data_IF_281988160044
#
_entry.id   IF_281988160044
#
_cell.length_a   1.000
_cell.length_b   1.000
_cell.length_c   1.000
_cell.angle_alpha   90.00
_cell.angle_beta   90.00
_cell.angle_gamma   90.00
#
_symmetry.space_group_name_H-M   'P 1'
#
loop_
_entity.id
_entity.type
_entity.pdbx_description
1 polymer ?
#
# COMPACT_ATOMS: atom_id res chain seq x y z
N UNK A 1 -1.95 -30.30 51.52
CA UNK A 1 -1.53 -29.54 50.69
C UNK A 1 -0.29 -30.58 49.48
N UNK A 2 -0.44 -30.85 48.22
CA UNK A 2 0.02 -31.22 47.23
C UNK A 2 1.33 -30.13 47.19
N UNK A 3 2.48 -31.21 46.80
CA UNK A 3 3.71 -30.29 47.06
C UNK A 3 4.09 -30.00 45.05
N UNK A 4 3.25 -29.26 44.41
CA UNK A 4 3.23 -28.93 43.25
C UNK A 4 5.27 -29.17 43.20
N UNK A 5 6.08 -29.79 41.94
CA UNK A 5 6.57 -30.15 41.64
C UNK A 5 7.64 -28.56 41.41
N UNK A 6 8.78 -28.74 41.28
CA UNK A 6 9.93 -27.66 40.75
C UNK A 6 9.33 -27.44 39.08
N UNK A 7 9.34 -28.57 38.67
CA UNK A 7 9.00 -28.84 37.14
C UNK A 7 7.73 -28.39 36.85
N UNK A 8 6.36 -28.74 37.32
CA UNK A 8 4.89 -28.32 37.44
C UNK A 8 4.95 -26.80 37.63
N UNK A 9 5.74 -26.31 38.41
CA UNK A 9 5.66 -24.63 38.58
C UNK A 9 6.24 -23.71 37.36
N UNK A 10 7.45 -24.76 37.21
CA UNK A 10 8.03 -24.08 35.34
C UNK A 10 7.03 -23.70 34.11
N UNK A 11 6.75 -25.35 33.95
CA UNK A 11 5.77 -25.38 33.23
C UNK A 11 4.31 -24.57 33.01
N UNK A 12 3.85 -24.48 34.36
CA UNK A 12 2.58 -23.09 34.53
C UNK A 12 3.16 -21.77 34.37
N UNK A 13 4.31 -21.55 34.55
CA UNK A 13 4.85 -20.43 34.62
C UNK A 13 5.04 -20.34 32.82
N UNK A 14 5.93 -20.71 32.14
CA UNK A 14 6.03 -20.88 30.63
C UNK A 14 4.82 -21.14 30.28
N UNK A 15 3.60 -21.39 30.13
CA UNK A 15 1.83 -21.60 30.02
C UNK A 15 1.45 -20.29 30.13
N UNK A 16 1.53 -19.97 31.40
CA UNK A 16 1.47 -17.98 31.32
C UNK A 16 2.00 -17.46 30.84
N UNK A 17 3.33 -17.16 30.46
CA UNK A 17 3.93 -16.10 29.68
C UNK A 17 3.61 -16.15 28.04
N UNK A 18 3.74 -17.37 27.76
CA UNK A 18 3.01 -17.74 26.19
C UNK A 18 1.63 -16.97 26.18
N UNK A 19 0.91 -16.99 26.80
CA UNK A 19 -0.73 -17.16 26.87
C UNK A 19 -0.23 -15.21 27.27
N UNK A 20 0.40 -14.86 27.46
CA UNK A 20 0.32 -13.00 27.56
C UNK A 20 0.56 -12.63 26.34
N UNK A 21 1.88 -13.48 25.62
CA UNK A 21 2.27 -12.83 24.17
C UNK A 21 1.04 -13.21 23.21
N UNK A 22 0.57 -14.00 23.59
CA UNK A 22 -0.58 -14.87 22.48
C UNK A 22 -1.78 -13.48 22.87
N UNK A 23 -2.27 -13.18 23.60
CA UNK A 23 -3.19 -12.32 24.51
C UNK A 23 -2.49 -11.00 23.78
N UNK A 24 -1.94 -10.43 24.12
CA UNK A 24 -0.90 -9.18 23.23
C UNK A 24 -0.49 -8.91 21.95
N UNK A 25 -0.23 -10.09 21.34
CA UNK A 25 0.03 -10.05 19.96
C UNK A 25 -1.89 -10.29 19.12
N UNK A 26 -2.54 -10.74 19.81
CA UNK A 26 -3.97 -10.50 19.30
C UNK A 26 -4.33 -9.35 19.63
N UNK A 27 -4.22 -8.92 20.59
CA UNK A 27 -5.03 -7.41 21.19
C UNK A 27 -4.25 -6.55 20.09
N UNK A 28 -3.22 -6.17 19.72
CA UNK A 28 -3.08 -5.55 18.75
C UNK A 28 -2.64 -5.53 17.59
N UNK A 29 -3.33 -6.90 16.95
CA UNK A 29 -3.53 -7.00 15.69
C UNK A 29 -4.99 -6.82 15.55
N UNK A 30 -6.21 -6.77 16.58
CA UNK A 30 -7.52 -6.27 16.61
C UNK A 30 -7.61 -4.71 16.39
N UNK A 31 -6.49 -4.06 17.53
CA UNK A 31 -6.74 -2.85 18.04
C UNK A 31 -6.37 -1.79 17.22
N UNK A 32 -4.72 -2.16 16.43
CA UNK A 32 -4.28 -1.23 15.77
C UNK A 32 -4.74 -0.55 14.61
N UNK A 33 -5.32 -1.78 13.30
CA UNK A 33 -6.09 -1.06 12.69
C UNK A 33 -7.21 -0.13 12.54
N UNK A 34 -7.53 -0.24 13.98
CA UNK A 34 -8.94 0.56 14.56
C UNK A 34 -9.22 1.97 15.19
N UNK A 35 -7.27 2.17 15.87
CA UNK A 35 -7.52 3.43 16.13
C UNK A 35 -6.73 4.58 15.16
N UNK A 36 -7.50 5.62 14.97
CA UNK A 36 -7.59 7.37 14.44
C UNK A 36 -5.79 7.51 15.09
N UNK A 37 -5.33 8.21 13.93
CA UNK A 37 -3.76 8.81 13.51
C UNK A 37 -4.12 9.99 14.78
N UNK A 38 -4.84 10.38 15.07
CA UNK A 38 -4.61 11.60 16.19
C UNK A 38 -4.68 10.80 17.71
N UNK A 39 -4.58 9.91 17.97
CA UNK A 39 -4.51 8.57 19.14
C UNK A 39 -3.08 9.13 19.82
N UNK A 40 -2.65 9.37 20.84
CA UNK A 40 -1.81 9.14 21.97
C UNK A 40 -0.70 8.17 21.05
N UNK A 41 -1.29 7.14 20.83
CA UNK A 41 -0.34 6.05 20.38
C UNK A 41 -0.63 5.84 18.71
N UNK A 42 -0.78 6.46 18.14
CA UNK A 42 -1.34 6.92 16.85
C UNK A 42 -0.06 6.52 16.15
N UNK A 43 1.22 6.99 16.19
CA UNK A 43 2.69 6.76 15.50
C UNK A 43 2.62 4.75 15.90
N UNK A 44 2.52 4.38 17.05
CA UNK A 44 2.45 2.81 17.26
C UNK A 44 1.00 2.44 16.56
N UNK A 45 0.02 2.48 16.34
CA UNK A 45 -0.72 2.02 15.15
C UNK A 45 -0.78 2.36 13.78
N UNK A 46 -0.38 2.95 13.39
CA UNK A 46 -0.05 3.06 11.99
C UNK A 46 0.71 1.64 11.60
N UNK A 47 2.21 1.36 12.71
CA UNK A 47 3.16 0.99 12.25
C UNK A 47 2.54 -0.81 12.48
N UNK A 48 1.65 -0.63 13.54
CA UNK A 48 0.89 -2.31 14.03
C UNK A 48 0.09 -2.42 13.01
N UNK A 49 -0.61 -1.48 12.63
CA UNK A 49 -1.72 -1.52 11.64
C UNK A 49 -1.81 -2.57 10.84
N UNK A 50 -0.50 -1.89 9.75
CA UNK A 50 0.08 -2.56 8.81
C UNK A 50 0.35 -3.63 8.54
N UNK A 51 0.71 -4.02 10.59
CA UNK A 51 1.59 -5.24 10.97
C UNK A 51 0.51 -6.18 11.23
N UNK A 52 -1.10 -5.90 11.13
CA UNK A 52 -1.73 -6.68 11.91
C UNK A 52 -2.33 -8.66 11.60
N UNK A 53 -2.09 -8.73 10.20
CA UNK A 53 -2.28 -9.80 10.41
C UNK A 53 -1.59 -10.73 10.41
N UNK A 54 0.09 -10.09 10.66
CA UNK A 54 1.09 -11.03 10.79
C UNK A 54 0.99 -11.23 12.90
N UNK A 55 0.53 -9.89 13.35
CA UNK A 55 0.06 -10.35 14.62
C UNK A 55 -0.55 -11.29 15.47
N UNK A 56 -1.46 -11.77 14.62
CA UNK A 56 -2.83 -12.67 14.45
C UNK A 56 -2.24 -13.77 14.46
N UNK A 57 -1.08 -14.05 13.06
CA UNK A 57 -0.61 -15.41 12.93
C UNK A 57 -0.04 -15.64 13.90
N UNK A 58 0.57 -14.66 14.85
CA UNK A 58 1.67 -14.76 15.45
C UNK A 58 0.67 -15.91 17.12
N UNK A 59 -0.20 -14.64 17.32
CA UNK A 59 -1.36 -15.82 18.28
C UNK A 59 -1.68 -16.71 18.07
N UNK A 60 -1.61 -17.45 16.56
CA UNK A 60 -2.47 -18.60 15.99
C UNK A 60 -1.07 -19.42 16.60
N UNK A 61 0.37 -19.36 15.70
CA UNK A 61 1.27 -20.37 16.34
C UNK A 61 1.48 -20.00 17.91
N UNK A 62 1.35 -19.17 18.32
CA UNK A 62 1.49 -18.99 20.44
C UNK A 62 0.01 -20.28 20.94
N UNK A 63 -0.63 -20.00 20.08
CA UNK A 63 -1.65 -20.65 20.44
C UNK A 63 -1.51 -22.54 20.01
N UNK A 64 -1.12 -22.57 18.88
CA UNK A 64 -0.21 -23.93 18.43
C UNK A 64 0.70 -24.60 19.92
N UNK A 65 1.71 -23.65 20.44
CA UNK A 65 2.41 -23.83 21.44
C UNK A 65 2.16 -24.43 22.57
N UNK A 66 1.03 -23.30 23.10
CA UNK A 66 0.08 -24.13 24.01
C UNK A 66 -1.35 -24.93 24.14
N UNK A 67 -1.16 -25.31 22.72
CA UNK A 67 -1.51 -26.89 22.77
C UNK A 67 -0.17 -28.24 22.67
N UNK A 68 0.63 -28.21 22.13
CA UNK A 68 1.66 -28.62 22.71
C UNK A 68 2.48 -28.82 24.33
N UNK A 69 1.99 -27.36 24.67
CA UNK A 69 2.58 -27.89 26.10
C UNK A 69 0.99 -28.53 27.02
N UNK A 70 0.16 -29.11 26.51
CA UNK A 70 -0.83 -29.59 27.29
C UNK A 70 -2.19 -28.38 27.81
N UNK A 71 -1.87 -27.59 27.30
CA UNK A 71 -2.58 -26.26 27.41
C UNK A 71 -3.85 -25.71 26.66
N UNK A 72 -4.50 -27.38 26.15
CA UNK A 72 -5.27 -27.43 24.66
C UNK A 72 -6.44 -26.87 24.42
N UNK A 73 -7.18 -26.56 25.86
CA UNK A 73 -8.31 -25.31 25.53
C UNK A 73 -8.04 -24.03 25.40
N UNK A 74 -6.70 -23.44 26.09
CA UNK A 74 -6.68 -21.86 26.02
C UNK A 74 -5.61 -22.02 24.35
N UNK A 75 -4.87 -23.04 24.12
CA UNK A 75 -4.40 -22.89 22.62
C UNK A 75 -5.41 -23.22 21.92
N UNK A 76 -6.54 -23.76 21.40
CA UNK A 76 -7.58 -23.46 20.88
C UNK A 76 -7.97 -22.20 20.63
N UNK A 77 -8.25 -21.52 21.94
CA UNK A 77 -9.02 -20.11 22.04
C UNK A 77 -8.56 -19.42 21.30
N UNK A 78 -7.22 -19.07 21.42
CA UNK A 78 -6.04 -18.54 20.59
C UNK A 78 -6.18 -18.82 19.48
N UNK A 79 -6.10 -19.88 18.65
CA UNK A 79 -6.44 -20.14 17.53
C UNK A 79 -7.27 -19.39 16.99
N UNK A 80 -8.40 -19.58 17.76
CA UNK A 80 -10.35 -19.56 17.00
C UNK A 80 -10.32 -18.02 17.30
N UNK A 81 -10.05 -17.45 18.28
CA UNK A 81 -9.71 -15.96 18.04
C UNK A 81 -8.72 -15.07 17.13
N UNK A 82 -7.56 -15.48 16.72
CA UNK A 82 -6.80 -15.54 15.26
C UNK A 82 -7.60 -15.78 14.27
N UNK A 83 -7.95 -16.48 13.92
CA UNK A 83 -8.90 -17.27 12.76
C UNK A 83 -10.17 -16.48 12.74
N UNK A 84 -10.79 -15.85 13.67
CA UNK A 84 -12.13 -15.10 13.53
C UNK A 84 -11.30 -14.02 13.10
N UNK A 85 -10.70 -13.47 13.94
CA UNK A 85 -9.85 -11.73 13.77
C UNK A 85 -9.87 -11.76 12.13
N UNK A 86 -8.83 -13.14 11.68
CA UNK A 86 -8.50 -12.75 9.83
C UNK A 86 -9.77 -12.81 9.53
N UNK A 87 -10.70 -13.81 9.35
CA UNK A 87 -11.50 -13.55 9.03
C UNK A 87 -12.37 -12.37 8.72
N UNK A 88 -13.09 -11.69 9.64
CA UNK A 88 -13.30 -10.61 9.64
C UNK A 88 -12.32 -9.38 9.00
N UNK A 89 -11.08 -9.49 9.21
CA UNK A 89 -10.34 -8.46 8.25
C UNK A 89 -10.10 -9.32 6.63
N UNK A 90 -10.83 -9.50 6.36
CA UNK A 90 -10.67 -10.12 4.94
C UNK A 90 -11.98 -10.19 4.42
N UNK A 91 -13.33 -10.54 5.27
CA UNK A 91 -14.68 -9.75 5.37
C UNK A 91 -14.69 -8.40 4.61
N UNK A 92 -13.97 -7.79 5.64
CA UNK A 92 -13.58 -6.00 5.57
C UNK A 92 -13.38 -5.66 4.25
N UNK A 93 -12.06 -6.12 4.04
CA UNK A 93 -11.17 -6.06 3.11
C UNK A 93 -12.31 -6.67 1.41
N UNK A 94 -12.65 -7.42 1.76
CA UNK A 94 -13.53 -7.50 0.46
C UNK A 94 -15.10 -6.52 0.20
N UNK A 95 -15.21 -6.44 1.26
CA UNK A 95 -16.65 -5.30 1.27
C UNK A 95 -16.12 -3.70 0.62
N UNK A 96 -15.46 -3.39 0.86
CA UNK A 96 -14.57 -2.11 0.16
C UNK A 96 -13.50 -2.38 -1.52
N UNK A 97 -13.11 -3.55 -1.30
CA UNK A 97 -12.58 -4.38 -2.74
C UNK A 97 -13.32 -4.26 -3.49
N UNK A 98 -12.55 -3.94 -5.09
CA UNK A 98 -13.40 -4.24 -6.65
C UNK A 98 -12.25 -5.69 -6.98
N UNK A 99 -12.93 -6.51 -7.71
CA UNK A 99 -12.24 -7.37 -8.52
C UNK A 99 -11.70 -6.87 -9.70
N UNK A 100 -10.69 -7.56 -10.21
CA UNK A 100 -9.82 -7.57 -11.77
C UNK A 100 -11.32 -7.20 -12.54
N UNK A 101 -11.09 -6.84 -13.77
CA UNK A 101 -11.79 -6.56 -15.05
C UNK A 101 -11.44 -7.66 -16.22
N UNK A 102 -11.13 -8.36 -15.93
CA UNK A 102 -9.90 -9.13 -17.02
C UNK A 102 -10.92 -8.93 -18.51
N UNK A 103 -11.83 -8.84 -18.50
CA UNK A 103 -12.96 -8.87 -19.90
C UNK A 103 -12.73 -7.44 -20.96
N UNK A 104 -12.26 -6.35 -19.64
CA UNK A 104 -12.58 -5.01 -20.44
C UNK A 104 -11.21 -4.62 -21.14
N UNK A 105 -11.82 -4.26 -22.23
CA UNK A 105 -10.06 -3.63 -23.32
C UNK A 105 -9.76 -2.53 -22.21
N UNK A 106 -8.12 -2.63 -22.08
CA UNK A 106 -7.65 -1.37 -21.30
C UNK A 106 -7.74 -0.12 -21.79
N UNK A 107 -7.60 1.07 -21.17
CA UNK A 107 -7.70 2.40 -22.35
C UNK A 107 -6.22 2.75 -21.70
N UNK A 108 -5.90 2.53 -20.46
CA UNK A 108 -4.18 3.18 -20.40
C UNK A 108 -3.49 2.03 -19.55
N UNK A 109 -1.94 1.81 -19.90
CA UNK A 109 -1.18 1.06 -19.44
C UNK A 109 -0.50 1.43 -18.22
N UNK A 110 -0.23 1.82 -17.00
CA UNK A 110 0.20 2.42 -15.92
C UNK A 110 1.26 2.15 -14.72
N UNK A 111 2.33 2.18 -14.92
CA UNK A 111 3.93 1.81 -13.62
C UNK A 111 3.76 2.79 -12.26
N UNK A 112 3.67 2.35 -11.38
CA UNK A 112 4.00 3.37 -10.20
C UNK A 112 5.38 2.32 -9.58
N UNK A 113 6.13 2.83 -9.11
CA UNK A 113 7.67 2.32 -8.36
C UNK A 113 7.99 3.52 -7.67
N UNK A 114 8.34 3.23 -6.14
CA UNK A 114 8.92 3.40 -5.55
C UNK A 114 10.75 3.17 -5.79
N UNK A 115 11.48 3.89 -6.07
CA UNK A 115 12.60 3.90 -6.93
C UNK A 115 13.74 3.80 -6.09
N UNK A 116 13.76 4.01 -4.50
CA UNK A 116 14.31 4.06 -3.57
C UNK A 116 15.67 5.19 -3.66
N UNK A 117 15.53 6.08 -2.92
CA UNK A 117 16.34 7.35 -3.53
C UNK A 117 17.65 7.07 -3.85
N UNK A 118 18.51 6.14 -2.41
CA UNK A 118 19.87 5.49 -2.75
C UNK A 118 19.77 4.88 -3.92
N UNK A 119 19.15 4.05 -4.92
CA UNK A 119 19.23 3.26 -6.08
C UNK A 119 19.69 4.00 -7.14
N UNK A 120 21.22 4.60 -7.34
CA UNK A 120 21.61 5.37 -7.84
C UNK A 120 22.42 4.66 -9.26
N UNK A 121 22.26 3.42 -9.19
CA UNK A 121 23.69 2.47 -9.80
C UNK A 121 22.39 1.86 -11.03
N UNK A 122 20.89 1.33 -10.88
CA UNK A 122 20.20 0.60 -11.67
C UNK A 122 19.49 1.41 -12.74
N UNK A 123 19.50 2.84 -12.88
CA UNK A 123 19.01 3.68 -13.83
C UNK A 123 18.57 3.01 -14.77
N UNK A 124 19.71 2.40 -15.55
CA UNK A 124 19.61 2.12 -17.21
C UNK A 124 18.47 0.54 -16.98
N UNK A 125 19.08 -0.15 -16.01
CA UNK A 125 17.93 -1.79 -15.94
C UNK A 125 16.65 -1.24 -15.63
N UNK A 126 15.80 -0.41 -14.86
CA UNK A 126 15.01 0.40 -14.64
C UNK A 126 14.67 1.21 -16.27
N UNK A 127 15.09 2.10 -16.97
CA UNK A 127 14.71 1.92 -18.13
C UNK A 127 14.47 1.12 -19.23
N UNK A 128 15.26 0.26 -19.02
CA UNK A 128 15.11 -0.94 -19.79
C UNK A 128 13.55 -1.80 -19.87
N UNK A 129 13.52 -2.18 -18.51
CA UNK A 129 12.54 -2.56 -17.76
C UNK A 129 10.94 -1.59 -17.91
N UNK A 130 11.04 -0.30 -17.73
CA UNK A 130 10.29 0.30 -18.24
C UNK A 130 10.13 0.14 -19.83
N UNK A 131 10.94 0.05 -20.84
CA UNK A 131 10.68 -0.04 -22.09
C UNK A 131 9.61 -1.15 -22.33
N UNK A 132 10.20 -2.53 -21.94
CA UNK A 132 9.65 -3.89 -21.97
C UNK A 132 8.29 -3.97 -21.46
N UNK A 133 7.69 -3.05 -20.17
CA UNK A 133 6.71 -2.98 -19.79
C UNK A 133 5.99 -2.10 -21.01
N UNK A 134 6.15 -1.23 -21.81
CA UNK A 134 5.84 -0.31 -22.58
C UNK A 134 4.64 0.06 -22.02
N UNK A 135 4.53 1.03 -20.81
CA UNK A 135 3.33 1.95 -20.26
C UNK A 135 2.84 2.94 -21.18
N UNK A 136 2.08 3.31 -21.02
CA UNK A 136 1.50 4.69 -21.29
C UNK A 136 1.66 5.88 -20.82
N UNK A 137 1.49 5.64 -19.23
CA UNK A 137 1.87 6.39 -18.15
C UNK A 137 3.30 5.40 -17.26
N UNK A 138 3.82 6.18 -16.31
CA UNK A 138 4.78 5.62 -15.96
C UNK A 138 5.31 6.81 -14.13
N UNK A 139 4.62 6.63 -13.09
CA UNK A 139 5.26 7.69 -12.18
C UNK A 139 6.15 7.11 -11.11
N UNK A 140 7.36 7.84 -10.96
CA UNK A 140 8.33 7.26 -9.83
C UNK A 140 8.09 7.91 -8.63
N UNK A 141 8.83 7.25 -7.37
CA UNK A 141 8.66 8.04 -6.27
C UNK A 141 10.14 8.03 -5.62
N UNK A 142 10.54 8.68 -4.80
CA UNK A 142 11.92 8.60 -4.68
C UNK A 142 12.77 9.07 -6.03
N UNK A 143 12.91 9.95 -6.78
CA UNK A 143 12.95 9.63 -7.96
C UNK A 143 13.89 10.07 -8.72
N UNK A 144 14.68 10.47 -7.26
CA UNK A 144 15.94 11.27 -7.33
C UNK A 144 17.30 10.60 -7.50
N UNK A 145 16.80 9.30 -7.32
CA UNK A 145 17.75 8.41 -7.93
C UNK A 145 18.12 8.27 -9.34
N UNK A 146 16.91 8.72 -10.14
CA UNK A 146 16.68 8.44 -11.48
C UNK A 146 17.13 10.10 -12.20
N UNK A 147 17.87 11.15 -11.60
CA UNK A 147 18.20 12.21 -12.02
C UNK A 147 18.62 11.91 -12.69
N UNK A 148 20.17 11.46 -13.70
CA UNK A 148 20.77 11.17 -14.47
C UNK A 148 20.22 10.96 -16.01
N UNK A 149 18.93 9.71 -15.44
CA UNK A 149 17.96 9.15 -16.15
C UNK A 149 16.88 9.92 -16.83
N UNK A 150 16.64 11.01 -16.23
CA UNK A 150 15.47 11.85 -16.46
C UNK A 150 15.58 12.80 -18.04
N UNK A 151 16.52 13.15 -18.42
CA UNK A 151 16.71 13.65 -19.62
C UNK A 151 16.24 12.87 -20.48
N UNK A 152 16.79 11.00 -20.65
CA UNK A 152 16.31 9.95 -21.32
C UNK A 152 14.70 9.67 -21.39
N UNK A 153 14.45 9.72 -19.99
CA UNK A 153 12.84 9.31 -19.91
C UNK A 153 12.11 10.86 -20.07
N UNK A 154 12.23 11.71 -20.36
CA UNK A 154 11.24 12.80 -20.82
C UNK A 154 11.45 12.60 -22.36
N UNK A 155 12.70 12.34 -22.73
CA UNK A 155 12.88 12.17 -24.91
C UNK A 155 11.69 11.01 -24.85
N UNK A 156 11.62 9.46 -24.05
CA UNK A 156 10.67 8.78 -24.47
C UNK A 156 9.04 9.18 -23.74
N UNK A 157 9.18 9.79 -22.83
CA UNK A 157 7.54 10.33 -22.39
C UNK A 157 7.56 12.03 -22.20
N UNK A 158 7.34 12.29 -23.87
CA UNK A 158 6.91 13.93 -23.72
C UNK A 158 5.94 14.48 -22.75
N UNK A 159 4.92 14.06 -22.31
CA UNK A 159 4.48 14.59 -21.56
C UNK A 159 4.85 14.47 -19.93
N UNK A 160 5.73 15.33 -19.14
CA UNK A 160 5.66 14.74 -17.74
C UNK A 160 5.53 15.91 -16.79
N UNK A 161 5.59 15.82 -15.90
CA UNK A 161 6.06 16.77 -14.44
C UNK A 161 6.94 16.29 -13.41
N UNK A 162 7.41 17.08 -12.79
CA UNK A 162 8.44 17.06 -11.76
C UNK A 162 9.59 15.94 -12.34
N UNK A 163 11.06 16.28 -11.12
CA UNK A 163 12.40 15.74 -11.48
C UNK A 163 13.07 17.32 -12.26
N UNK A 164 12.50 18.34 -11.88
CA UNK A 164 12.92 20.00 -12.32
C UNK A 164 14.19 20.48 -11.38
N UNK A 165 13.84 20.45 -9.72
CA UNK A 165 14.12 21.04 -8.77
C UNK A 165 14.31 19.84 -7.74
N UNK A 166 12.86 19.63 -7.03
CA UNK A 166 12.70 18.37 -6.36
C UNK A 166 12.47 17.41 -7.46
N UNK A 167 12.82 16.01 -6.76
CA UNK A 167 13.03 14.79 -8.06
C UNK A 167 11.98 13.88 -6.76
N UNK A 168 11.01 14.04 -6.13
CA UNK A 168 10.40 13.48 -4.97
C UNK A 168 9.48 12.46 -5.98
N UNK A 169 8.67 13.05 -6.81
CA UNK A 169 7.52 12.61 -7.89
C UNK A 169 8.04 13.10 -9.03
N UNK A 170 7.90 11.93 -9.84
CA UNK A 170 8.47 11.98 -11.10
C UNK A 170 7.52 11.63 -12.33
N UNK A 171 6.51 11.94 -13.15
CA UNK A 171 5.16 11.50 -13.78
C UNK A 171 5.37 11.84 -15.55
N UNK A 172 5.34 10.73 -15.87
CA UNK A 172 5.97 10.70 -17.33
C UNK A 172 4.47 9.90 -17.82
N UNK A 173 3.99 10.76 -19.05
CA UNK A 173 3.69 10.14 -20.00
C UNK A 173 3.39 9.86 -21.37
N UNK A 174 3.58 8.97 -22.37
CA UNK A 174 3.40 9.24 -23.74
C UNK A 174 2.05 9.63 -24.51
N UNK A 175 0.55 9.31 -23.58
CA UNK A 175 -0.46 9.99 -24.12
C UNK A 175 -0.33 11.20 -23.57
N UNK A 176 -0.99 12.32 -24.48
CA UNK A 176 -0.91 13.37 -24.07
C UNK A 176 -2.06 13.88 -23.17
N UNK A 177 -1.98 13.93 -22.11
CA UNK A 177 -3.04 14.54 -20.86
C UNK A 177 -3.49 15.80 -21.56
N UNK A 178 -4.90 15.97 -20.82
CA UNK A 178 -5.47 17.17 -21.04
C UNK A 178 -4.79 18.06 -20.17
N UNK A 179 -4.18 17.57 -18.99
CA UNK A 179 -4.06 18.48 -17.78
C UNK A 179 -3.14 17.75 -16.94
N UNK A 180 -2.07 18.29 -16.67
CA UNK A 180 -0.89 18.02 -16.12
C UNK A 180 -0.55 18.53 -14.77
N UNK A 181 -0.29 18.26 -13.22
CA UNK A 181 -0.08 18.63 -11.77
C UNK A 181 0.39 17.91 -11.34
N UNK A 182 1.37 18.99 -10.68
CA UNK A 182 2.58 18.49 -9.14
C UNK A 182 2.32 19.24 -7.83
N UNK A 183 1.75 18.70 -6.78
CA UNK A 183 1.45 19.03 -5.60
C UNK A 183 2.23 18.48 -4.26
N UNK A 184 1.98 19.71 -3.49
CA UNK A 184 3.08 19.33 -2.45
C UNK A 184 2.08 18.76 -0.92
N UNK A 185 1.69 18.02 -0.64
CA UNK A 185 1.22 17.65 0.62
C UNK A 185 1.41 18.34 1.71
N UNK A 186 2.51 18.40 1.79
CA UNK A 186 3.38 19.52 3.45
C UNK A 186 4.11 20.23 2.90
N UNK A 187 4.08 21.62 3.45
CA UNK A 187 5.30 22.58 3.47
C UNK A 187 6.76 22.31 3.35
N UNK A 188 6.97 20.77 3.97
CA UNK A 188 7.81 20.25 4.32
C UNK A 188 9.12 19.60 3.51
N UNK A 189 7.89 18.50 2.78
CA UNK A 189 8.32 17.94 2.24
C UNK A 189 7.46 18.33 0.36
N UNK A 190 8.05 18.85 -0.59
CA UNK A 190 6.97 19.50 -1.55
C UNK A 190 7.25 18.39 -2.82
N UNK A 191 5.83 18.34 -4.12
CA UNK A 191 5.84 17.70 -4.82
C UNK A 191 5.95 16.32 -4.54
N UNK A 192 5.10 15.78 -3.72
CA UNK A 192 4.45 14.78 -3.14
C UNK A 192 3.56 13.87 -3.90
N UNK A 193 2.72 14.53 -4.97
CA UNK A 193 1.58 14.27 -5.99
C UNK A 193 1.73 14.91 -7.29
N UNK A 194 1.18 14.26 -7.90
CA UNK A 194 1.16 14.43 -9.36
C UNK A 194 -0.04 13.56 -9.70
N UNK A 195 -0.90 14.50 -11.06
CA UNK A 195 -2.45 14.46 -11.46
C UNK A 195 -2.48 14.59 -12.49
N UNK A 196 -2.85 13.38 -13.69
CA UNK A 196 -2.89 13.47 -15.27
C UNK A 196 -4.06 13.24 -15.13
N UNK A 197 -4.98 13.80 -15.62
CA UNK A 197 -6.28 14.31 -16.50
C UNK A 197 -6.41 13.87 -17.81
N UNK A 198 -6.58 12.62 -18.66
CA UNK A 198 -7.01 12.28 -19.61
C UNK A 198 -8.81 12.32 -20.27
N UNK A 199 -8.57 12.74 -21.97
CA UNK A 199 -9.73 12.72 -21.97
C UNK A 199 -9.87 11.63 -23.37
N UNK A 200 -10.35 10.94 -23.87
CA UNK A 200 -10.26 9.57 -24.62
C UNK A 200 -11.06 10.63 -25.85
N UNK A 201 -11.34 9.90 -26.94
CA UNK A 201 -11.77 10.27 -28.37
C UNK A 201 -13.48 9.98 -27.93
N UNK A 202 -13.83 8.97 -27.55
CA UNK A 202 -15.40 8.47 -27.18
C UNK A 202 -16.24 8.80 -25.94
N UNK A 203 -15.42 10.41 -25.59
CA UNK A 203 -15.89 11.45 -24.81
C UNK A 203 -15.80 10.82 -23.01
N UNK A 204 -14.90 9.90 -23.01
CA UNK A 204 -14.78 9.24 -21.45
C UNK A 204 -13.34 9.69 -20.88
N UNK A 205 -13.43 10.41 -19.30
CA UNK A 205 -12.13 11.29 -19.05
C UNK A 205 -11.66 9.92 -17.81
N UNK A 206 -10.13 10.28 -17.55
CA UNK A 206 -9.48 9.78 -16.54
C UNK A 206 -8.60 10.39 -15.61
N UNK A 207 -9.05 10.55 -14.82
CA UNK A 207 -7.96 10.78 -13.48
C UNK A 207 -6.77 10.04 -13.40
N UNK A 208 -5.70 10.35 -13.43
CA UNK A 208 -4.50 9.23 -12.94
C UNK A 208 -3.32 9.95 -11.86
N UNK A 209 -3.71 9.66 -10.41
CA UNK A 209 -2.79 10.18 -9.65
C UNK A 209 -2.26 9.60 -9.04
N UNK A 210 -0.53 10.25 -8.68
CA UNK A 210 0.30 9.45 -7.92
C UNK A 210 0.72 10.57 -6.57
N UNK A 211 0.77 9.54 -5.64
CA UNK A 211 1.43 9.97 -4.39
C UNK A 211 2.29 9.15 -3.57
N UNK A 212 2.75 10.31 -2.97
CA UNK A 212 3.97 9.35 -2.46
C UNK A 212 3.64 9.93 -0.76
N UNK A 213 3.23 9.15 0.48
CA UNK A 213 2.94 9.28 1.83
C UNK A 213 3.87 9.72 2.71
N UNK A 214 4.13 10.25 3.28
CA UNK A 214 5.06 10.66 4.70
C UNK A 214 4.93 8.92 5.37
N UNK A 215 6.17 8.47 6.07
CA UNK A 215 6.45 7.31 6.19
C UNK A 215 5.38 7.18 7.98
N UNK A 216 5.08 5.80 8.54
CA UNK A 216 4.12 6.11 9.88
C UNK A 216 4.66 6.70 10.48
N UNK A 217 6.27 6.60 11.00
CA UNK A 217 6.20 7.19 12.20
C UNK A 217 6.57 8.63 12.30
N UNK A 218 6.21 9.20 11.19
CA UNK A 218 5.96 11.28 11.28
C UNK A 218 4.65 11.71 11.98
N UNK A 219 4.89 11.84 13.45
CA UNK A 219 4.02 12.52 14.28
C UNK A 219 3.14 13.66 13.43
N UNK A 220 1.92 13.47 13.67
CA UNK A 220 1.48 14.80 13.28
C UNK A 220 1.36 15.32 11.54
N UNK A 221 2.28 14.86 11.12
CA UNK A 221 2.33 15.24 9.44
C UNK A 221 2.12 14.53 8.29
N UNK A 222 2.19 12.99 8.89
CA UNK A 222 1.33 11.89 8.01
C UNK A 222 -0.09 11.64 7.85
N UNK A 223 -1.21 12.44 9.14
CA UNK A 223 -2.79 12.77 8.77
C UNK A 223 -2.74 13.61 8.31
N UNK A 224 -1.92 15.22 8.63
CA UNK A 224 -2.01 16.34 7.38
C UNK A 224 -1.65 16.46 5.89
N UNK A 225 -0.58 15.49 5.94
CA UNK A 225 -0.66 15.05 4.42
C UNK A 225 -1.78 14.49 3.82
N UNK A 226 -2.21 13.21 4.23
CA UNK A 226 -3.77 12.43 3.95
C UNK A 226 -4.60 13.56 3.65
N UNK A 227 -4.82 14.43 4.85
CA UNK A 227 -6.07 15.51 4.52
C UNK A 227 -5.84 16.09 3.31
N UNK A 228 -4.24 16.74 3.00
CA UNK A 228 -4.42 17.68 1.65
C UNK A 228 -4.44 17.08 0.38
N UNK A 229 -4.05 15.20 0.72
CA UNK A 229 -4.46 14.32 -0.55
C UNK A 229 -5.87 14.13 -0.43
N UNK A 230 -6.81 14.39 1.01
CA UNK A 230 -8.01 14.45 -0.17
C UNK A 230 -8.63 15.77 -0.14
N UNK A 231 -8.10 16.31 0.24
CA UNK A 231 -9.07 17.77 -0.30
C UNK A 231 -8.16 17.89 -2.10
N UNK A 232 -7.34 17.60 -2.66
CA UNK A 232 -7.00 17.61 -3.85
C UNK A 232 -7.94 16.48 -4.57
N UNK A 233 -8.15 15.24 -4.04
CA UNK A 233 -8.70 14.05 -4.82
C UNK A 233 -10.15 14.43 -5.10
N UNK A 234 -10.66 14.94 -3.69
CA UNK A 234 -12.20 15.46 -3.61
C UNK A 234 -12.48 16.45 -4.42
N UNK A 235 -11.95 17.20 -5.21
CA UNK A 235 -11.97 18.30 -6.55
C UNK A 235 -12.07 17.72 -7.89
N UNK A 236 -11.52 16.18 -7.83
CA UNK A 236 -11.61 15.52 -9.57
C UNK A 236 -12.59 14.93 -9.60
N UNK A 237 -13.78 14.96 -10.53
CA UNK A 237 -14.81 14.36 -10.73
C UNK A 237 -14.50 13.20 -11.68
N UNK A 238 -15.00 12.26 -11.81
CA UNK A 238 -15.10 11.25 -12.80
C UNK A 238 -14.14 10.35 -12.28
N UNK A 239 -14.15 9.33 -13.37
CA UNK A 239 -13.02 8.03 -13.26
C UNK A 239 -11.75 8.39 -12.66
N UNK A 240 -11.30 7.42 -11.83
CA UNK A 240 -9.69 8.02 -11.04
C UNK A 240 -8.99 7.02 -10.72
N UNK A 241 -7.77 6.76 -10.80
CA UNK A 241 -6.75 5.83 -10.94
C UNK A 241 -6.12 6.79 -8.87
N UNK A 242 -5.79 6.03 -8.09
CA UNK A 242 -5.05 6.34 -7.29
C UNK A 242 -4.00 5.72 -6.89
N UNK A 243 -2.31 5.79 -7.27
CA UNK A 243 -1.56 4.86 -7.01
C UNK A 243 -0.43 5.58 -6.53
N UNK A 244 0.35 4.65 -5.81
CA UNK A 244 1.19 5.40 -4.96
C UNK A 244 2.07 4.71 -3.73
N UNK A 245 2.85 4.66 -2.75
CA UNK A 245 3.67 4.49 -1.99
C UNK A 245 2.71 4.85 -0.73
N UNK A 246 1.98 4.20 -0.40
CA UNK A 246 1.20 5.09 1.07
C UNK A 246 1.69 4.84 2.44
N UNK A 247 2.43 3.98 1.99
CA UNK A 247 3.52 3.35 3.21
C UNK A 247 2.53 3.15 4.63
N UNK A 248 1.55 2.44 4.06
CA UNK A 248 0.50 1.66 4.78
C UNK A 248 -0.20 0.28 3.76
N UNK A 249 -0.50 -0.67 5.07
CA UNK A 249 -1.22 -1.71 4.01
C UNK A 249 -2.67 -1.37 4.17
N UNK A 250 -3.14 -2.04 3.30
CA UNK A 250 -4.97 -2.50 3.02
C UNK A 250 -5.70 -1.94 4.33
N UNK A 251 -5.60 -3.07 5.17
CA UNK A 251 -6.37 -2.92 6.18
C UNK A 251 -5.79 -2.08 7.24
N UNK A 252 -5.01 -1.41 7.05
CA UNK A 252 -4.71 -0.37 8.31
C UNK A 252 -5.79 1.04 8.40
N UNK A 253 -5.69 1.27 9.47
CA UNK A 253 -6.55 2.77 9.47
C UNK A 253 -6.55 4.20 8.09
N UNK A 254 -5.30 4.51 7.96
CA UNK A 254 -4.99 5.36 7.13
C UNK A 254 -5.47 4.81 5.83
N UNK A 255 -5.77 3.50 5.25
CA UNK A 255 -5.96 3.15 3.74
C UNK A 255 -7.89 3.08 3.75
N UNK A 256 -8.07 2.35 5.36
CA UNK A 256 -9.91 2.46 5.32
C UNK A 256 -10.13 3.68 5.45
N UNK A 257 -9.45 5.19 5.79
CA UNK A 257 -9.99 6.53 6.00
C UNK A 257 -10.08 6.74 4.31
N UNK A 258 -9.05 6.72 3.18
CA UNK A 258 -9.13 6.91 1.25
C UNK A 258 -10.17 5.88 1.23
N UNK A 259 -10.61 4.40 1.71
CA UNK A 259 -11.66 3.72 0.51
C UNK A 259 -12.98 4.67 1.34
N UNK A 260 -13.23 4.95 2.76
CA UNK A 260 -14.52 5.07 3.26
C UNK A 260 -14.84 6.94 2.96
N UNK A 261 -13.87 7.95 2.95
CA UNK A 261 -13.85 8.96 2.70
C UNK A 261 -13.71 9.91 1.64
N UNK A 262 -13.39 8.84 0.67
CA UNK A 262 -12.79 9.55 -0.77
C UNK A 262 -13.39 8.43 -1.67
N UNK A 263 -13.67 7.28 -1.49
CA UNK A 263 -14.62 6.94 -2.13
C UNK A 263 -13.93 5.46 -3.22
N UNK A 264 -12.28 5.34 -2.92
CA UNK A 264 -11.56 4.58 -3.68
C UNK A 264 -11.87 2.87 -3.12
N UNK A 265 -11.93 2.17 -3.95
CA UNK A 265 -11.32 0.24 -3.99
C UNK A 265 -10.21 0.10 -4.22
N UNK A 266 -9.71 -0.50 -3.30
CA UNK A 266 -8.08 -1.57 -3.59
C UNK A 266 -8.86 -2.51 -4.71
N UNK A 267 -7.82 -3.30 -4.88
CA UNK A 267 -8.10 -4.92 -5.92
C UNK A 267 -8.09 -5.57 -4.64
N UNK A 268 -8.86 -7.01 -4.72
CA UNK A 268 -9.31 -7.67 -4.04
C UNK A 268 -8.00 -8.59 -3.41
N UNK A 269 -6.84 -8.50 -4.19
CA UNK A 269 -5.75 -9.20 -3.76
C UNK A 269 -4.90 -7.70 -3.58
N UNK A 270 -4.22 -7.53 -2.40
CA UNK A 270 -2.90 -7.01 -2.19
C UNK A 270 -1.86 -7.10 -3.20
N UNK A 271 -0.83 -6.55 -3.53
CA UNK A 271 0.10 -6.67 -4.42
C UNK A 271 1.19 -6.60 -3.09
N UNK A 272 2.15 -7.53 -2.38
CA UNK A 272 3.01 -7.61 -1.25
C UNK A 272 4.34 -6.70 -2.05
N UNK A 273 4.34 -5.57 -1.93
CA UNK A 273 5.82 -4.34 -2.17
C UNK A 273 7.00 -4.45 -1.47
N UNK A 274 6.52 -4.73 -0.36
CA UNK A 274 7.74 -3.92 0.52
C UNK A 274 8.06 -5.33 2.33
N UNK A 275 9.17 -5.73 2.34
CA UNK A 275 10.37 -5.43 1.25
C UNK A 275 10.20 -6.49 0.19
N UNK A 276 10.86 -5.88 -0.55
CA UNK A 276 10.67 -6.74 -2.07
C UNK A 276 11.62 -8.16 -2.44
N UNK A 277 12.32 -7.93 -1.24
CA UNK A 277 12.79 -9.22 -1.38
C UNK A 277 11.80 -10.65 -0.74
N UNK A 278 10.80 -10.03 0.46
CA UNK A 278 9.46 -10.47 0.23
C UNK A 278 8.47 -11.12 -0.32
N UNK A 279 8.90 -10.48 -1.67
CA UNK A 279 7.53 -11.19 -2.73
C UNK A 279 6.26 -11.06 -2.44
N UNK A 280 5.66 -12.21 -2.31
CA UNK A 280 4.20 -12.15 -2.20
C UNK A 280 3.67 -12.28 -1.01
N UNK A 281 5.10 -12.52 0.01
CA UNK A 281 5.05 -12.24 1.41
C UNK A 281 4.96 -10.83 2.00
N UNK A 282 5.38 -9.97 1.26
CA UNK A 282 5.95 -8.27 2.09
C UNK A 282 4.25 -7.88 2.19
N UNK A 283 4.99 -6.70 2.71
CA UNK A 283 3.12 -5.66 2.58
C UNK A 283 2.90 -5.38 1.71
N UNK A 284 2.13 -5.00 1.57
CA UNK A 284 0.91 -4.16 0.20
C UNK A 284 1.51 -2.80 0.72
N UNK A 285 2.08 -2.06 0.73
CA UNK A 285 2.37 -0.37 1.11
C UNK A 285 1.70 0.56 -0.21
N UNK A 286 2.38 -0.11 -1.45
CA UNK A 286 1.74 0.29 -2.85
C UNK A 286 0.78 0.04 -3.56
N UNK A 287 0.34 1.07 -3.60
CA UNK A 287 -0.91 0.66 -4.21
C UNK A 287 -2.11 1.32 -5.47
N UNK A 288 -2.48 0.48 -6.20
CA UNK A 288 -3.42 0.80 -7.39
C UNK A 288 -4.64 0.88 -6.76
N UNK A 289 -5.77 1.96 -6.83
CA UNK A 289 -6.72 1.92 -6.27
C UNK A 289 -7.67 2.58 -7.64
N UNK A 290 -9.09 2.62 -7.56
CA UNK A 290 -9.94 2.72 -8.68
C UNK A 290 -10.76 3.28 -8.18
N UNK A 291 -11.74 4.59 -8.53
CA UNK A 291 -13.43 4.43 -7.77
C UNK A 291 -13.60 5.22 -9.40
N UNK A 292 -15.46 5.68 -9.67
CA UNK A 292 -16.58 6.47 -10.23
C UNK A 292 -15.85 5.43 -11.67
N UNK A 293 -16.23 4.22 -11.70
CA UNK A 293 -15.82 3.50 -13.01
C UNK A 293 -14.65 3.27 -13.48
N UNK A 294 -13.20 3.86 -13.12
CA UNK A 294 -12.21 2.85 -13.45
C UNK A 294 -12.26 1.43 -12.80
N UNK A 295 -11.93 1.32 -13.47
CA UNK A 295 -11.18 -0.70 -12.92
C UNK A 295 -10.18 -0.74 -13.52
N UNK A 296 -9.25 -1.88 -12.71
CA UNK A 296 -8.13 -2.23 -12.99
C UNK A 296 -8.43 -3.55 -13.91
N UNK A 297 -7.84 -4.09 -15.30
CA UNK A 297 -8.53 -5.03 -16.00
C UNK A 297 -7.13 -5.80 -15.44
N UNK A 298 -6.39 -4.92 -15.25
CA UNK A 298 -4.74 -6.27 -14.55
C UNK A 298 -4.10 -5.63 -13.27
N UNK A 299 -3.47 -6.28 -12.92
CA UNK A 299 -2.45 -5.69 -11.99
C UNK A 299 -1.50 -6.55 -11.51
N UNK A 300 -0.05 -6.36 -11.28
CA UNK A 300 1.05 -7.80 -10.94
C UNK A 300 1.96 -6.39 -10.65
N UNK A 301 3.40 -7.07 -9.86
CA UNK A 301 4.24 -6.90 -9.41
C UNK A 301 5.09 -6.08 -10.52
N UNK A 302 5.92 -5.17 -10.75
CA UNK A 302 6.97 -4.51 -11.50
C UNK A 302 8.53 -4.32 -10.35
N UNK A 303 9.15 -4.89 -11.07
CA UNK A 303 10.71 -4.75 -11.07
C UNK A 303 11.33 -5.29 -9.54
N UNK A 304 10.94 -6.60 -8.90
CA UNK A 304 11.62 -6.53 -7.82
C UNK A 304 12.65 -7.06 -7.57
N UNK A 305 13.83 -6.76 -8.62
CA UNK A 305 15.38 -7.28 -9.01
C UNK A 305 15.98 -5.66 -9.29
N UNK A 306 15.06 -4.55 -9.28
CA UNK A 306 15.86 -3.34 -10.05
C UNK A 306 16.93 -2.38 -8.89
N UNK A 307 16.74 -3.32 -7.70
CA UNK A 307 17.31 -2.19 -7.10
C UNK A 307 16.99 -1.45 -5.52
N UNK A 308 15.69 -1.50 -5.82
CA UNK A 308 14.68 -1.09 -4.80
C UNK A 308 14.30 -1.53 -3.70
N UNK A 309 13.84 -1.46 -2.44
CA UNK A 309 13.53 -1.98 -1.56
C UNK A 309 12.19 -2.09 -1.55
N UNK A 310 11.39 -1.60 -2.76
CA UNK A 310 9.56 -1.76 -3.36
C UNK A 310 9.82 -2.65 -4.23
N UNK A 311 9.05 -3.57 -4.44
CA UNK A 311 8.82 -3.61 -5.93
C UNK A 311 7.54 -2.98 -6.38
N UNK A 312 7.68 -2.36 -7.70
CA UNK A 312 6.37 -1.34 -8.03
C UNK A 312 5.21 -2.00 -8.81
N UNK A 313 4.45 -1.33 -9.27
CA UNK A 313 3.07 -2.05 -9.99
C UNK A 313 3.10 -1.82 -11.23
N UNK A 314 2.22 -2.44 -12.08
CA UNK A 314 1.99 -2.06 -13.24
C UNK A 314 0.61 -2.52 -13.17
N UNK A 315 -0.25 -1.85 -14.05
CA UNK A 315 -1.18 -2.16 -14.45
C UNK A 315 -2.31 -1.66 -15.51
N UNK A 316 -3.03 -2.16 -16.03
CA UNK A 316 -3.51 -2.48 -17.04
C UNK A 316 -4.99 -1.25 -16.63
N UNK A 317 -5.63 -0.11 -17.10
CA UNK A 317 -6.94 0.31 -16.46
C UNK A 317 -7.87 0.45 -17.41
N UNK A 318 -9.00 0.44 -17.41
CA UNK A 318 -10.05 0.77 -17.94
C UNK A 318 -11.02 1.98 -17.26
N UNK A 319 -11.74 2.38 -18.35
CA UNK A 319 -12.90 3.25 -17.44
C UNK A 319 -14.55 2.61 -17.81
N UNK A 320 -15.44 2.11 -17.39
CA UNK A 320 -16.50 1.80 -17.49
C UNK A 320 -17.05 2.51 -18.64
N UNK A 321 -18.39 1.68 -19.79
CA UNK A 321 -18.51 2.63 -20.33
C UNK A 321 -20.26 2.29 -19.21
N UNK A 322 -20.53 3.59 -18.99
CA UNK A 322 -22.21 3.54 -18.20
C UNK A 322 -23.16 3.05 -19.14
#
# INVERSE_FOLDING_TARGET
>A
MQHVSGAARLNQRVIGAIACLAFLAIGIGIASPLLPDSSTIGVLARIFGSLAPFFLVAGACLGLVLILLRAGRMGLFFIAASALSLGLFAARHLMVSQPLDPAAAPDLRVIFFNVLFENTTNGDRILQAVREADPDVVVFSEAIALRKEAEVLKAEFPYHVGCERACEIFALSRVEPANIQLFSLSNRWQQRMAALHFEFPDGRGLNVVAAHMLKPWFHDLAGKERAELFVAINRMDGPTVLMGDFNSAPWSFPMFDVYRNAGFAPPRRPVGTWPASAGDLGLPIDHMLVRDGAVLVNLQPFGGDLGSNHRGLLADIAVRRD
#
